data_IF_751825409267
#
_entry.id   IF_751825409267
#
_cell.length_a   1.000
_cell.length_b   1.000
_cell.length_c   1.000
_cell.angle_alpha   90.00
_cell.angle_beta   90.00
_cell.angle_gamma   90.00
#
_symmetry.space_group_name_H-M   'P 1'
#
loop_
_entity.id
_entity.type
_entity.pdbx_description
1 polymer ?
#
# COMPACT_ATOMS: atom_id res chain seq x y z
N UNK A 1 -4.15 0.71 -10.65
CA UNK A 1 -3.07 -0.39 -10.72
C UNK A 1 -1.84 -0.10 -11.67
N UNK A 2 -1.94 0.35 -13.38
CA UNK A 2 -1.11 0.51 -14.01
C UNK A 2 -0.36 1.26 -13.63
N UNK A 3 -0.61 2.60 -13.50
CA UNK A 3 0.14 3.27 -13.33
C UNK A 3 0.98 3.71 -11.97
N UNK A 4 0.62 2.99 -10.82
CA UNK A 4 1.62 1.99 -9.88
C UNK A 4 2.53 0.96 -9.95
N UNK A 5 2.05 0.01 -10.65
CA UNK A 5 3.43 -0.65 -11.63
C UNK A 5 4.09 0.20 -12.28
N UNK A 6 4.00 0.76 -13.25
CA UNK A 6 4.62 2.12 -13.47
C UNK A 6 5.86 2.81 -12.41
N UNK A 7 5.30 3.08 -11.68
CA UNK A 7 6.07 3.59 -10.43
C UNK A 7 6.94 2.66 -10.23
N UNK A 8 6.37 1.56 -9.83
CA UNK A 8 7.29 0.48 -9.00
C UNK A 8 8.25 0.38 -9.79
N UNK A 9 8.20 0.11 -10.94
CA UNK A 9 9.55 -0.30 -11.86
C UNK A 9 10.46 1.02 -12.70
N UNK A 10 9.81 1.82 -11.96
CA UNK A 10 10.87 3.05 -12.45
C UNK A 10 11.56 3.52 -11.23
N UNK A 11 11.19 3.21 -9.70
CA UNK A 11 11.57 3.35 -8.86
C UNK A 11 12.94 2.31 -8.42
N UNK A 12 12.35 0.82 -8.82
CA UNK A 12 12.78 -0.07 -8.50
C UNK A 12 13.42 -1.11 -10.27
N UNK A 13 14.50 -0.44 -11.19
CA UNK A 13 15.09 -0.79 -12.32
C UNK A 13 14.93 -2.55 -11.94
N UNK A 14 15.61 -2.95 -11.06
CA UNK A 14 16.04 -4.30 -10.93
C UNK A 14 14.99 -5.12 -10.95
N UNK A 15 13.72 -4.33 -11.50
CA UNK A 15 12.70 -5.26 -11.45
C UNK A 15 11.95 -5.62 -13.19
N UNK A 16 13.15 -4.94 -14.02
CA UNK A 16 13.09 -5.10 -15.26
C UNK A 16 14.23 -5.77 -15.45
N UNK A 17 15.65 -5.60 -14.67
CA UNK A 17 16.88 -6.29 -15.15
C UNK A 17 17.64 -7.16 -14.39
N UNK A 18 16.61 -8.44 -14.29
CA UNK A 18 17.46 -9.40 -13.49
C UNK A 18 18.92 -10.39 -14.00
N UNK A 19 19.40 -9.25 -15.16
CA UNK A 19 20.87 -9.65 -15.29
C UNK A 19 22.17 -9.62 -14.51
N UNK A 20 21.88 -8.41 -14.03
CA UNK A 20 23.33 -6.84 -14.28
C UNK A 20 23.58 -6.74 -12.67
N UNK A 21 23.30 -7.23 -11.64
CA UNK A 21 23.65 -6.56 -10.31
C UNK A 21 23.71 -7.86 -9.56
N UNK A 22 24.80 -7.26 -8.40
CA UNK A 22 25.33 -8.14 -7.33
C UNK A 22 24.33 -7.94 -6.33
N UNK A 23 23.14 -7.32 -6.32
CA UNK A 23 22.23 -7.28 -5.25
C UNK A 23 21.29 -8.08 -5.43
N UNK A 24 20.84 -8.75 -4.58
CA UNK A 24 19.52 -9.79 -4.47
C UNK A 24 18.13 -8.92 -4.94
N UNK A 25 18.35 -9.67 -5.87
CA UNK A 25 16.58 -9.63 -6.77
C UNK A 25 15.58 -8.99 -5.34
N UNK A 26 14.76 -8.05 -5.17
CA UNK A 26 13.34 -7.52 -4.08
C UNK A 26 12.26 -8.97 -4.63
N UNK A 27 12.28 -9.81 -3.95
CA UNK A 27 10.13 -10.16 -4.22
C UNK A 27 9.58 -9.36 -4.44
N UNK A 28 8.68 -9.60 -5.55
CA UNK A 28 7.68 -8.56 -6.10
C UNK A 28 6.28 -9.38 -6.06
N UNK A 29 5.26 -8.85 -5.23
CA UNK A 29 4.05 -9.15 -4.86
C UNK A 29 3.36 -8.02 -5.59
N UNK A 30 2.32 -8.56 -6.20
CA UNK A 30 0.85 -7.89 -6.50
C UNK A 30 -0.30 -8.16 -5.99
N UNK A 31 -0.72 -7.03 -5.50
CA UNK A 31 -1.86 -7.22 -4.39
C UNK A 31 -3.36 -6.42 -4.61
N UNK A 32 -4.06 -6.84 -5.13
CA UNK A 32 -5.20 -6.13 -6.08
C UNK A 32 -6.11 -5.09 -4.37
N UNK A 33 -6.20 -5.73 -3.46
CA UNK A 33 -6.39 -4.84 -1.74
C UNK A 33 -5.24 -3.43 -1.91
N UNK A 34 -4.16 -3.17 -2.39
CA UNK A 34 -3.68 -1.86 -2.33
C UNK A 34 -4.27 -1.07 -3.59
N UNK A 35 -5.28 -1.48 -4.13
CA UNK A 35 -5.94 -0.27 -4.85
C UNK A 35 -6.31 0.98 -4.29
N UNK A 36 -7.07 2.34 -5.17
CA UNK A 36 -7.27 3.07 -5.25
C UNK A 36 -8.74 3.22 -4.03
N UNK A 37 -8.28 3.84 -2.99
CA UNK A 37 -9.61 3.77 -2.29
C UNK A 37 -11.06 4.31 -2.98
N UNK A 38 -10.75 5.62 -3.66
CA UNK A 38 -11.60 6.44 -4.10
C UNK A 38 -12.13 6.06 -5.16
N UNK A 39 -13.42 6.12 -5.70
CA UNK A 39 -14.07 5.96 -7.03
C UNK A 39 -13.55 7.10 -8.27
N UNK A 40 -11.89 7.39 -8.26
CA UNK A 40 -11.36 7.96 -9.12
C UNK A 40 -10.76 7.53 -10.34
N UNK A 41 -10.90 7.66 -11.76
CA UNK A 41 -10.71 7.20 -12.65
C UNK A 41 -9.40 6.35 -12.82
N UNK A 42 -8.46 5.96 -12.09
CA UNK A 42 -8.04 5.26 -11.09
C UNK A 42 -8.76 3.88 -10.90
N UNK A 43 -9.58 3.94 -10.53
CA UNK A 43 -9.94 2.99 -9.83
C UNK A 43 -11.39 2.29 -10.47
N UNK A 44 -11.01 2.46 -12.06
CA UNK A 44 -11.87 1.66 -13.43
C UNK A 44 -10.70 0.39 -14.00
N UNK A 45 -11.20 -0.76 -14.16
CA UNK A 45 -10.62 -1.73 -14.67
C UNK A 45 -11.08 -2.43 -15.92
N UNK A 46 -10.78 -3.34 -16.49
CA UNK A 46 -10.63 -3.93 -17.63
C UNK A 46 -11.26 -5.16 -17.72
N UNK A 47 -12.27 -5.44 -18.72
CA UNK A 47 -13.05 -7.07 -18.58
C UNK A 47 -12.22 -8.25 -18.69
N UNK A 48 -11.05 -8.90 -18.42
CA UNK A 48 -9.72 -9.48 -18.36
C UNK A 48 -8.42 -8.68 -17.79
N UNK A 49 -8.81 -8.18 -17.01
CA UNK A 49 -7.28 -7.19 -16.09
C UNK A 49 -6.30 -8.39 -16.10
N UNK A 50 -6.55 -9.08 -15.71
CA UNK A 50 -5.42 -10.71 -15.75
C UNK A 50 -4.76 -10.17 -16.97
N UNK A 51 -5.69 -10.99 -17.79
CA UNK A 51 -4.71 -11.42 -19.00
C UNK A 51 -4.07 -9.79 -19.73
N UNK A 52 -4.79 -8.72 -19.72
CA UNK A 52 -4.35 -7.56 -19.81
C UNK A 52 -2.86 -7.51 -19.10
N UNK A 53 -2.70 -6.97 -17.98
CA UNK A 53 -1.72 -6.89 -17.03
C UNK A 53 -0.37 -7.82 -17.49
N UNK A 54 -1.28 -8.96 -17.41
CA UNK A 54 0.20 -10.35 -17.56
C UNK A 54 1.05 -10.23 -19.14
N UNK A 55 0.38 -9.46 -20.12
CA UNK A 55 0.75 -9.42 -21.46
C UNK A 55 1.69 -8.03 -21.57
N UNK A 56 1.22 -6.97 -20.59
CA UNK A 56 2.00 -5.92 -20.53
C UNK A 56 3.46 -5.82 -19.71
N UNK A 57 2.99 -6.94 -18.46
CA UNK A 57 4.11 -6.65 -17.89
C UNK A 57 4.55 -8.58 -17.43
N UNK A 58 4.74 -8.94 -18.49
CA UNK A 58 5.09 -10.07 -18.22
C UNK A 58 6.07 -10.74 -16.99
N UNK A 59 6.68 -10.13 -16.81
CA UNK A 59 7.85 -10.56 -15.22
C UNK A 59 7.21 -10.39 -14.52
N UNK A 60 5.95 -10.12 -14.24
CA UNK A 60 5.25 -9.85 -12.81
C UNK A 60 4.21 -10.92 -12.47
N UNK A 61 4.20 -11.30 -11.26
CA UNK A 61 2.93 -12.13 -11.26
C UNK A 61 1.57 -12.08 -10.63
N UNK A 62 0.28 -11.62 -11.30
CA UNK A 62 -0.67 -11.38 -11.40
C UNK A 62 -2.00 -12.50 -11.03
N UNK A 63 -1.34 -13.66 -10.24
CA UNK A 63 -2.12 -14.79 -10.11
C UNK A 63 -3.40 -14.76 -8.74
N UNK A 64 -2.98 -13.64 -7.72
CA UNK A 64 -4.03 -12.81 -6.99
C UNK A 64 -4.82 -11.76 -7.69
N UNK A 65 -4.77 -11.20 -9.23
CA UNK A 65 -5.98 -10.68 -9.65
C UNK A 65 -6.92 -10.76 -9.82
N UNK A 66 -8.27 -10.28 -10.30
CA UNK A 66 -9.69 -11.30 -10.36
C UNK A 66 -9.45 -11.49 -12.12
N UNK A 67 -9.82 -12.27 -12.67
CA UNK A 67 -10.00 -11.81 -14.36
C UNK A 67 -10.69 -11.11 -14.51
N UNK A 68 -11.57 -10.55 -14.16
CA UNK A 68 -12.36 -9.01 -14.53
C UNK A 68 -12.57 -8.21 -13.60
N UNK A 69 -12.16 -7.21 -13.78
CA UNK A 69 -12.44 -5.67 -12.77
C UNK A 69 -13.89 -6.02 -12.49
N UNK A 70 -14.30 -6.23 -11.03
CA UNK A 70 -15.69 -6.85 -10.73
C UNK A 70 -15.89 -6.36 -8.86
N UNK A 71 -14.68 -4.87 -8.97
CA UNK A 71 -14.80 -4.65 -7.57
C UNK A 71 -15.66 -3.91 -7.13
N UNK A 72 -16.93 -3.63 -6.47
CA UNK A 72 -17.67 -3.12 -5.60
C UNK A 72 -17.57 -1.55 -5.83
N UNK A 73 -18.28 -0.68 -5.89
CA UNK A 73 -18.07 0.82 -5.91
C UNK A 73 -17.54 1.08 -4.15
N UNK A 74 -16.62 2.35 -4.14
CA UNK A 74 -16.16 2.96 -3.43
C UNK A 74 -17.28 2.83 -2.01
N UNK A 75 -16.73 2.53 -0.84
CA UNK A 75 -17.42 2.05 0.43
C UNK A 75 -15.92 2.26 0.93
N UNK A 76 -15.91 2.92 2.49
CA UNK A 76 -15.07 3.11 3.77
C UNK A 76 -14.99 2.29 4.61
N UNK A 77 -16.11 1.30 4.44
CA UNK A 77 -16.26 0.23 5.51
C UNK A 77 -15.31 -0.87 4.64
N UNK A 78 -15.35 -1.16 3.50
CA UNK A 78 -14.93 -2.54 2.85
C UNK A 78 -13.65 -1.74 2.37
N UNK A 79 -12.64 -0.46 1.94
CA UNK A 79 -11.46 0.02 2.07
C UNK A 79 -10.95 -0.56 3.42
N UNK A 80 -11.48 -0.31 4.64
CA UNK A 80 -10.87 -0.08 6.02
C UNK A 80 -10.26 -1.51 6.21
N UNK A 81 -11.41 -2.48 5.95
CA UNK A 81 -11.04 -4.08 5.75
C UNK A 81 -10.20 -4.27 4.74
N UNK A 82 -10.08 -3.78 3.59
CA UNK A 82 -8.98 -4.48 2.64
C UNK A 82 -7.44 -3.77 3.61
N UNK A 83 -7.46 -2.38 3.90
CA UNK A 83 -6.29 -1.47 4.66
C UNK A 83 -5.91 -2.92 6.11
N UNK A 84 -6.84 -3.38 6.66
CA UNK A 84 -6.69 -4.28 7.87
C UNK A 84 -6.18 -5.55 7.42
N UNK A 85 -6.58 -5.92 6.08
CA UNK A 85 -5.95 -7.02 5.55
C UNK A 85 -4.57 -6.89 5.12
N UNK A 86 -4.22 -5.64 4.40
CA UNK A 86 -2.87 -5.01 3.76
C UNK A 86 -2.00 -5.43 5.02
N UNK A 87 -2.27 -4.56 6.20
CA UNK A 87 -1.59 -4.33 7.32
C UNK A 87 -1.31 -5.75 8.00
N UNK A 88 -2.49 -6.67 8.17
CA UNK A 88 -2.41 -8.22 8.41
C UNK A 88 -0.91 -8.99 7.74
N UNK A 89 -0.83 -8.81 6.44
CA UNK A 89 -0.20 -9.49 5.57
C UNK A 89 1.25 -8.60 5.45
N UNK A 90 1.43 -7.59 5.59
CA UNK A 90 2.39 -6.83 6.22
C UNK A 90 3.29 -7.16 7.33
N UNK A 91 2.59 -7.46 8.58
CA UNK A 91 2.87 -7.94 9.67
C UNK A 91 4.02 -8.91 9.77
N UNK A 92 3.08 -10.21 8.73
CA UNK A 92 3.77 -11.04 8.62
C UNK A 92 4.49 -11.15 7.73
N UNK A 93 4.82 -10.45 6.71
CA UNK A 93 5.97 -10.66 5.83
C UNK A 93 7.17 -9.68 6.74
N UNK A 94 7.05 -9.07 7.59
CA UNK A 94 8.03 -8.61 8.31
C UNK A 94 8.44 -9.38 9.47
N UNK A 95 8.33 -10.41 9.47
CA UNK A 95 8.92 -11.52 10.20
C UNK A 95 10.17 -12.11 9.53
N UNK A 96 10.03 -12.42 8.07
CA UNK A 96 10.88 -12.54 6.93
C UNK A 96 11.53 -11.20 6.36
N UNK A 97 11.05 -10.19 6.06
CA UNK A 97 11.99 -9.22 5.60
C UNK A 97 12.21 -8.06 6.11
N UNK A 98 13.11 -7.68 6.15
CA UNK A 98 13.82 -6.46 6.89
C UNK A 98 13.49 -5.25 6.56
N UNK A 99 13.06 -5.27 5.11
CA UNK A 99 12.67 -3.96 4.60
C UNK A 99 11.53 -4.23 3.59
N UNK A 100 10.29 -3.70 3.48
CA UNK A 100 8.99 -3.50 2.32
C UNK A 100 8.83 -2.48 2.04
N UNK A 101 8.85 -2.03 0.73
CA UNK A 101 8.44 -1.34 -0.13
C UNK A 101 7.22 -0.96 -0.47
N UNK A 102 6.00 -0.40 0.21
CA UNK A 102 4.65 -0.67 -0.38
C UNK A 102 4.51 0.49 -0.97
N UNK A 103 4.08 0.35 -2.60
CA UNK A 103 3.77 1.44 -3.60
C UNK A 103 2.03 0.59 -3.49
N UNK A 104 1.58 2.59 -3.41
CA UNK A 104 -0.30 2.41 -3.58
C UNK A 104 -0.22 3.60 -3.81
N UNK A 105 -1.74 4.00 -4.06
CA UNK A 105 -2.39 4.97 -4.41
C UNK A 105 -2.44 6.42 -2.91
N UNK A 106 -3.12 7.17 -3.27
CA UNK A 106 -2.97 8.63 -2.19
C UNK A 106 -4.34 7.92 -1.00
N UNK A 107 -5.20 7.80 -2.10
CA UNK A 107 -6.71 7.93 -1.27
C UNK A 107 -5.92 6.43 -0.47
N UNK A 108 -5.59 5.55 -0.46
CA UNK A 108 -5.52 4.13 0.22
C UNK A 108 -4.52 4.16 0.85
N UNK A 109 -3.66 5.21 0.70
CA UNK A 109 -2.17 5.37 1.64
C UNK A 109 -2.86 5.57 3.11
N UNK A 110 -4.16 6.25 3.42
CA UNK A 110 -4.75 7.43 4.23
C UNK A 110 -5.39 6.08 5.16
N UNK A 111 -6.06 4.96 4.90
CA UNK A 111 -5.99 4.13 5.95
C UNK A 111 -5.30 2.54 5.87
N UNK A 112 -4.04 3.01 5.63
CA UNK A 112 -2.91 2.29 5.77
C UNK A 112 -2.48 2.82 7.19
N UNK A 113 -2.23 4.14 7.22
CA UNK A 113 -1.30 4.72 8.39
C UNK A 113 -2.12 5.82 9.10
N UNK A 114 -3.43 6.41 8.24
CA UNK A 114 -3.77 7.39 9.62
C UNK A 114 -3.30 8.77 9.43
N UNK A 115 -2.86 9.11 8.76
CA UNK A 115 -1.64 10.85 8.70
C UNK A 115 -2.05 11.68 7.59
N UNK A 116 -1.18 12.40 7.67
CA UNK A 116 -1.29 13.87 6.24
C UNK A 116 -1.16 12.89 4.95
N UNK A 117 -1.96 13.97 4.55
CA UNK A 117 -1.74 13.61 2.56
C UNK A 117 -0.66 13.24 2.59
N UNK A 118 -0.54 12.62 1.32
CA UNK A 118 1.30 12.25 0.46
C UNK A 118 0.82 12.80 -0.71
N UNK A 119 2.01 13.66 -1.18
CA UNK A 119 2.71 14.29 -2.46
C UNK A 119 2.62 13.11 -3.22
N UNK A 120 2.65 13.38 -4.77
CA UNK A 120 2.90 12.34 -5.45
C UNK A 120 4.34 12.18 -5.57
N UNK A 121 4.51 10.74 -5.31
CA UNK A 121 5.91 10.12 -5.14
C UNK A 121 6.57 10.43 -3.89
N UNK A 122 6.11 10.38 -2.47
CA UNK A 122 5.94 10.81 -1.58
C UNK A 122 6.65 9.39 -1.11
N UNK A 123 7.68 9.37 0.03
CA UNK A 123 7.90 8.42 0.57
C UNK A 123 7.96 8.71 2.49
N UNK A 124 7.54 7.39 2.67
CA UNK A 124 7.67 8.08 4.27
C UNK A 124 8.21 6.36 4.85
N UNK A 125 9.03 6.71 5.87
CA UNK A 125 9.04 5.13 6.86
C UNK A 125 8.40 4.82 7.82
N UNK A 126 8.02 3.42 8.13
CA UNK A 126 6.98 2.94 9.30
C UNK A 126 7.54 1.90 9.57
N UNK A 127 7.42 1.67 11.14
CA UNK A 127 7.85 0.47 11.77
C UNK A 127 6.36 0.17 12.22
N UNK A 128 6.30 -1.42 12.26
CA UNK A 128 5.10 -2.00 13.30
C UNK A 128 5.57 -1.27 15.16
N UNK A 129 3.90 -1.54 15.29
CA UNK A 129 3.67 -1.08 16.63
C UNK A 129 4.16 -2.20 17.43
N UNK A 130 5.14 -1.49 18.91
CA UNK A 130 5.26 -3.02 19.60
C UNK A 130 4.32 -3.33 20.81
N UNK A 131 4.87 -3.96 21.79
CA UNK A 131 2.98 -4.89 22.36
C UNK A 131 3.43 -3.19 23.50
N UNK A 132 4.03 -2.51 23.40
CA UNK A 132 4.26 -1.20 24.30
C UNK A 132 3.10 -0.01 23.85
N UNK A 133 3.28 -0.25 22.68
CA UNK A 133 2.19 1.03 21.22
C UNK A 133 1.16 0.39 21.73
N UNK A 134 0.54 -1.03 21.68
CA UNK A 134 -0.77 -1.37 21.16
C UNK A 134 -2.04 -0.80 22.42
N UNK A 135 -1.46 -0.34 23.83
CA UNK A 135 -2.48 0.03 24.61
C UNK A 135 -3.16 1.47 23.82
N UNK A 136 -2.25 2.10 23.06
CA UNK A 136 -2.25 3.65 21.93
C UNK A 136 -3.22 3.03 20.96
N UNK A 137 -2.63 1.86 20.32
CA UNK A 137 -2.71 1.58 19.08
C UNK A 137 -4.13 0.74 18.67
N UNK A 138 -4.59 0.11 19.78
CA UNK A 138 -5.76 -1.01 19.48
C UNK A 138 -7.28 -0.43 20.28
N UNK A 139 -6.83 0.71 20.47
CA UNK A 139 -7.71 1.74 21.16
C UNK A 139 -8.83 1.96 20.36
N UNK A 140 -10.71 2.12 20.73
CA UNK A 140 -11.41 2.32 19.71
C UNK A 140 -11.03 3.73 19.13
N UNK A 141 -10.52 4.72 20.08
CA UNK A 141 -10.01 6.22 19.48
C UNK A 141 -8.83 6.05 18.77
N UNK A 142 -8.27 5.56 18.81
CA UNK A 142 -7.00 5.17 17.61
C UNK A 142 -7.55 4.57 16.30
N UNK A 143 -8.47 4.09 15.90
CA UNK A 143 -9.21 3.77 14.91
C UNK A 143 -9.94 4.51 14.25
N UNK A 144 -10.27 5.91 14.90
CA UNK A 144 -11.16 6.63 14.48
C UNK A 144 -10.68 8.02 13.89
N UNK A 145 -10.28 8.21 12.87
CA UNK A 145 -9.75 9.55 12.95
C UNK A 145 -10.49 10.50 11.42
N UNK A 146 -10.01 11.56 11.59
CA UNK A 146 -10.58 13.03 10.39
C UNK A 146 -9.88 12.13 9.18
N UNK A 147 -10.39 12.20 8.21
CA UNK A 147 -10.09 12.38 6.58
C UNK A 147 -9.40 13.56 6.17
N UNK A 148 -8.14 13.24 6.09
CA UNK A 148 -7.76 14.81 5.71
C UNK A 148 -8.05 15.25 4.53
N UNK A 149 -8.07 14.38 3.19
CA UNK A 149 -9.27 15.01 1.79
C UNK A 149 -11.15 15.83 2.27
N UNK A 150 -11.49 14.43 2.97
CA UNK A 150 -12.97 14.74 3.29
C UNK A 150 -13.36 15.55 4.69
N UNK A 151 -12.64 16.16 5.09
CA UNK A 151 -12.87 16.27 6.41
C UNK A 151 -13.38 15.62 7.61
N UNK A 152 -14.12 14.77 7.55
CA UNK A 152 -14.93 13.99 7.94
C UNK A 152 -14.37 12.45 8.78
N UNK A 153 -15.49 12.23 9.67
CA UNK A 153 -14.67 10.90 10.53
C UNK A 153 -15.07 9.88 10.09
N UNK A 154 -13.79 9.48 10.13
CA UNK A 154 -13.46 7.57 9.30
C UNK A 154 -12.96 6.83 10.24
N UNK A 155 -13.52 5.44 9.97
CA UNK A 155 -12.61 4.28 10.89
C UNK A 155 -11.15 3.67 9.68
N UNK A 156 -9.86 4.41 10.24
CA UNK A 156 -8.70 3.49 9.44
C UNK A 156 -8.55 2.49 10.04
N UNK A 157 -9.35 1.84 10.79
CA UNK A 157 -8.89 0.31 11.08
C UNK A 157 -7.82 0.58 12.42
N UNK A 158 -6.91 -0.46 12.71
CA UNK A 158 -5.82 0.10 13.89
C UNK A 158 -4.93 -0.04 13.39
N UNK A 159 -4.12 1.74 14.10
CA UNK A 159 -2.76 2.19 13.49
C UNK A 159 -1.41 1.18 13.81
N UNK A 160 -1.79 0.38 13.18
CA UNK A 160 -0.19 -0.67 13.19
C UNK A 160 0.58 -0.22 13.14
N UNK A 161 1.11 0.95 12.14
CA UNK A 161 2.11 1.45 11.28
C UNK A 161 2.50 2.83 11.98
N UNK A 162 3.43 3.19 12.23
CA UNK A 162 3.86 4.06 13.29
C UNK A 162 5.29 4.60 12.61
N UNK A 163 5.08 6.44 12.26
CA UNK A 163 6.01 6.91 11.66
C UNK A 163 7.30 6.52 12.03
N UNK A 164 8.50 6.50 11.37
CA UNK A 164 9.84 6.79 12.07
C UNK A 164 9.96 7.94 12.16
N UNK A 165 10.49 8.54 13.24
CA UNK A 165 10.77 9.94 13.19
C UNK A 165 12.51 9.80 12.50
N UNK A 166 12.67 10.26 11.37
CA UNK A 166 13.84 10.62 11.37
C UNK A 166 14.40 11.77 11.80
N UNK A 167 15.14 12.01 13.03
CA UNK A 167 15.78 13.33 13.57
C UNK A 167 16.69 13.78 12.16
N UNK A 168 16.25 15.05 11.81
CA UNK A 168 16.60 15.48 11.03
C UNK A 168 17.94 16.65 11.30
N UNK A 169 19.11 15.36 11.82
CA UNK A 169 20.42 15.19 12.04
C UNK A 169 21.52 15.25 10.56
N UNK A 170 20.60 14.93 9.19
CA UNK A 170 21.21 14.54 8.39
C UNK A 170 20.82 15.55 7.46
N UNK A 171 20.96 16.84 7.59
CA UNK A 171 20.98 18.16 5.97
C UNK A 171 23.02 18.10 5.99
N UNK A 172 23.65 17.44 5.16
CA UNK A 172 24.83 17.58 4.78
C UNK A 172 24.62 18.84 3.69
#
# INVERSE_FOLDING_TARGET
>A
MTRTLQTAISSFSSILNPAETSVPKPEVQIWPDLREAHDANCNKGLSNLKTELSAKFPQLNFTECPGDWNYPPHNINEVTKHAERVQQRLKELSKTYHNIAVITHRGFIAFLVQGDRYEVCEMRSYRFATDDDKADVTSDSARIGVNVDTMEIYDFGPTVLIPVKIDNAFVG
#
